data_IF_658725956330
#
_entry.id   IF_658725956330
#
_cell.length_a   1.000
_cell.length_b   1.000
_cell.length_c   1.000
_cell.angle_alpha   90.00
_cell.angle_beta   90.00
_cell.angle_gamma   90.00
#
_symmetry.space_group_name_H-M   'P 1'
#
loop_
_entity.id
_entity.type
_entity.pdbx_description
1 polymer ?
#
# COMPACT_ATOMS: atom_id res chain seq x y z
N UNK A 1 4.07 11.95 6.40
CA UNK A 1 3.34 11.06 7.36
C UNK A 1 1.75 11.80 7.86
N UNK A 2 0.55 10.68 6.96
CA UNK A 2 -0.72 11.00 6.90
C UNK A 2 -1.13 10.93 8.18
N UNK A 3 -1.23 11.86 8.46
CA UNK A 3 -1.46 12.24 10.16
C UNK A 3 -3.34 12.41 9.42
N UNK A 4 -3.41 12.79 8.71
CA UNK A 4 -5.08 13.38 8.46
C UNK A 4 -6.26 11.49 8.79
N UNK A 5 -4.82 10.41 8.23
CA UNK A 5 -5.73 9.09 8.32
C UNK A 5 -5.82 8.86 10.20
N UNK A 6 -5.11 9.31 10.83
CA UNK A 6 -5.42 8.64 12.00
C UNK A 6 -6.72 9.19 12.76
N UNK A 7 -7.17 10.29 12.56
CA UNK A 7 -8.86 10.48 13.72
C UNK A 7 -9.44 9.25 12.22
N UNK A 8 -9.48 9.18 11.13
CA UNK A 8 -10.40 8.20 10.74
C UNK A 8 -10.08 7.04 12.10
N UNK A 9 -8.83 6.56 11.25
CA UNK A 9 -8.04 5.23 12.05
C UNK A 9 -8.34 5.17 13.26
N UNK A 10 -8.62 6.02 14.11
CA UNK A 10 -8.97 5.95 15.72
C UNK A 10 -11.02 5.64 15.72
N UNK A 11 -11.28 6.45 15.08
CA UNK A 11 -12.64 6.11 14.95
C UNK A 11 -13.19 4.53 14.37
N UNK A 12 -12.22 3.41 13.01
CA UNK A 12 -12.31 2.23 12.94
C UNK A 12 -12.08 1.55 13.74
N UNK A 13 -11.01 1.68 15.13
CA UNK A 13 -10.25 0.91 15.64
C UNK A 13 -11.62 0.71 16.54
N UNK A 14 -12.50 1.76 17.00
CA UNK A 14 -13.65 1.77 17.79
C UNK A 14 -14.67 0.85 17.57
N UNK A 15 -14.97 1.37 15.79
CA UNK A 15 -15.98 0.30 15.05
C UNK A 15 -15.34 -1.13 14.95
N UNK A 16 -14.25 -1.31 15.02
CA UNK A 16 -13.72 -3.40 15.03
C UNK A 16 -13.93 -3.94 16.35
N UNK A 17 -13.75 -3.31 17.39
CA UNK A 17 -13.94 -3.51 18.45
C UNK A 17 -15.49 -3.86 18.83
N UNK A 18 -16.56 -2.94 18.52
CA UNK A 18 -18.36 -2.63 18.67
C UNK A 18 -18.13 -1.75 19.07
N UNK A 19 -18.92 -1.30 18.84
CA UNK A 19 -20.21 0.11 19.00
C UNK A 19 -21.77 -0.09 19.35
N UNK A 20 -21.92 0.27 20.53
CA UNK A 20 -23.54 -0.25 20.63
C UNK A 20 -24.33 1.52 20.15
N UNK A 21 -25.50 0.74 18.94
CA UNK A 21 -26.12 1.89 18.42
C UNK A 21 -27.93 1.92 18.59
N UNK A 22 -28.33 3.01 18.58
CA UNK A 22 -29.88 2.83 18.31
C UNK A 22 -30.07 2.78 17.10
N UNK A 23 -30.54 1.51 16.47
CA UNK A 23 -31.20 1.30 15.16
C UNK A 23 -32.70 1.45 15.07
N UNK A 24 -33.23 2.04 13.71
CA UNK A 24 -34.73 2.33 13.16
C UNK A 24 -35.22 1.35 13.34
N UNK A 25 -34.84 -0.08 13.54
CA UNK A 25 -35.85 -1.56 13.61
C UNK A 25 -35.09 -2.69 14.31
N UNK A 26 -34.31 -2.21 15.41
CA UNK A 26 -33.79 -3.14 16.14
C UNK A 26 -33.30 -2.68 17.57
N UNK A 27 -33.79 -1.96 17.73
CA UNK A 27 -33.19 -1.19 19.39
C UNK A 27 -31.74 -0.80 19.20
N UNK A 28 -31.41 -1.05 20.50
CA UNK A 28 -29.67 -1.25 20.36
C UNK A 28 -29.23 -2.11 19.86
N UNK A 29 -28.56 -2.20 19.13
CA UNK A 29 -27.57 -3.28 18.39
C UNK A 29 -25.74 -2.56 18.21
N UNK A 30 -25.41 -3.94 18.39
CA UNK A 30 -23.47 -3.57 18.58
C UNK A 30 -23.14 -3.68 17.00
N UNK A 31 -22.92 -2.51 16.34
CA UNK A 31 -22.16 -2.08 15.15
C UNK A 31 -20.65 -2.43 14.95
N UNK A 32 -20.22 -3.44 14.47
CA UNK A 32 -18.92 -3.55 13.91
C UNK A 32 -18.60 -3.39 12.49
N UNK A 33 -17.43 -1.90 12.34
CA UNK A 33 -17.24 -2.29 10.81
C UNK A 33 -15.33 -2.42 10.32
N UNK A 34 -15.02 -3.05 9.86
CA UNK A 34 -13.90 -2.92 9.30
C UNK A 34 -13.45 -2.68 7.55
N UNK A 35 -13.13 -2.20 7.50
CA UNK A 35 -12.83 -1.63 5.96
C UNK A 35 -11.65 -2.20 5.77
N UNK A 36 -11.69 -2.71 4.47
CA UNK A 36 -10.35 -3.93 3.94
C UNK A 36 -10.37 -3.23 2.52
N UNK A 37 -10.44 -1.81 1.88
CA UNK A 37 -10.08 -1.96 0.56
C UNK A 37 -9.54 -0.30 0.18
N UNK A 38 -8.41 -0.46 -0.54
CA UNK A 38 -8.07 0.88 -0.65
C UNK A 38 -7.99 0.86 -2.49
N UNK A 39 -9.07 1.60 -2.49
CA UNK A 39 -9.38 1.76 -4.31
C UNK A 39 -9.26 3.54 -4.31
N UNK A 40 -7.76 3.30 -4.71
CA UNK A 40 -7.62 4.83 -5.48
C UNK A 40 -6.85 4.68 -6.48
N UNK A 41 -6.45 5.48 -7.19
CA UNK A 41 -4.97 5.59 -8.30
C UNK A 41 -3.26 5.32 -7.51
N UNK A 42 -2.74 4.71 -8.24
CA UNK A 42 -1.90 3.85 -8.13
C UNK A 42 -0.78 4.67 -7.17
N UNK A 43 -0.30 5.94 -7.40
CA UNK A 43 0.12 6.66 -7.14
C UNK A 43 -0.11 6.91 -5.02
N UNK A 44 -1.73 7.52 -5.28
CA UNK A 44 -2.17 7.41 -3.87
C UNK A 44 -2.66 6.39 -3.15
N UNK A 45 -2.59 5.39 -3.45
CA UNK A 45 -3.06 3.91 -2.82
C UNK A 45 -1.39 3.76 -2.58
N UNK A 46 -0.46 3.40 -2.68
CA UNK A 46 1.37 3.92 -2.53
C UNK A 46 1.19 4.49 -0.95
N UNK A 47 0.64 5.95 -1.36
CA UNK A 47 1.22 6.45 -0.31
C UNK A 47 0.27 6.36 1.17
N UNK A 48 -1.11 5.85 0.79
CA UNK A 48 -2.11 5.42 2.05
C UNK A 48 -1.22 4.06 2.52
N UNK A 49 -1.02 3.53 1.71
CA UNK A 49 -0.60 2.09 2.63
C UNK A 49 1.00 2.19 2.97
N UNK A 50 1.34 3.10 2.74
CA UNK A 50 2.95 3.84 3.04
C UNK A 50 4.03 2.76 2.44
N UNK A 51 3.61 2.68 1.08
CA UNK A 51 4.61 1.97 0.07
C UNK A 51 5.67 3.08 -0.89
N UNK A 52 6.66 3.34 -0.85
CA UNK A 52 7.92 3.97 -1.76
C UNK A 52 7.11 4.31 -2.77
N UNK A 53 7.71 5.74 -3.55
CA UNK A 53 7.25 6.10 -5.39
C UNK A 53 7.42 5.02 -6.47
N UNK A 54 6.81 5.41 -7.28
CA UNK A 54 7.02 4.73 -8.52
C UNK A 54 8.32 4.39 -9.01
N UNK A 55 9.12 5.50 -8.56
CA UNK A 55 10.71 5.66 -9.22
C UNK A 55 11.56 4.99 -8.20
N UNK A 56 10.94 4.02 -7.07
CA UNK A 56 11.59 3.03 -6.43
C UNK A 56 11.96 1.71 -7.28
N UNK A 57 13.12 0.98 -6.11
CA UNK A 57 13.91 -0.33 -7.21
C UNK A 57 12.90 -1.25 -6.15
N UNK A 58 12.05 -0.63 -5.07
CA UNK A 58 10.97 -1.60 -4.66
C UNK A 58 9.80 -1.30 -4.76
N UNK A 59 9.36 -1.69 -5.95
CA UNK A 59 8.30 -0.63 -6.51
C UNK A 59 7.10 -1.62 -6.40
N UNK A 60 6.71 -3.30 -6.55
CA UNK A 60 6.04 -3.75 -6.26
C UNK A 60 5.37 -4.06 -4.91
N UNK A 61 3.58 -3.50 -4.82
CA UNK A 61 3.64 -4.19 -3.83
C UNK A 61 2.70 -5.01 -3.37
N UNK A 62 3.24 -6.31 -4.37
CA UNK A 62 3.05 -7.68 -4.41
C UNK A 62 4.34 -8.30 -3.81
N UNK A 63 5.27 -8.14 -4.48
CA UNK A 63 6.70 -8.81 -4.46
C UNK A 63 7.99 -8.13 -3.80
N UNK A 64 8.81 -8.71 -3.26
CA UNK A 64 10.15 -8.21 -2.78
C UNK A 64 10.95 -8.00 -4.15
N UNK A 65 11.05 -8.23 -5.18
CA UNK A 65 12.09 -7.95 -6.37
C UNK A 65 12.69 -6.78 -6.28
N UNK A 66 13.43 -6.63 -6.87
CA UNK A 66 14.60 -5.62 -6.86
C UNK A 66 14.19 -4.91 -8.70
N UNK A 67 13.47 -3.99 -8.35
CA UNK A 67 13.40 -3.48 -10.07
C UNK A 67 14.65 -2.76 -10.36
N UNK A 68 15.31 -2.90 -10.77
CA UNK A 68 16.63 -1.80 -11.44
C UNK A 68 16.22 -0.95 -12.92
N UNK A 69 16.58 0.14 -12.76
CA UNK A 69 16.25 0.52 -13.95
C UNK A 69 16.98 0.39 -15.09
N UNK A 70 16.78 0.98 -16.55
CA UNK A 70 17.04 0.69 -17.84
C UNK A 70 18.03 0.96 -18.21
N UNK A 71 18.96 0.54 -18.47
CA UNK A 71 20.58 1.31 -18.92
C UNK A 71 20.40 2.25 -19.65
N UNK A 72 20.63 3.92 -19.38
CA UNK A 72 20.41 4.91 -20.06
C UNK A 72 18.95 5.43 -20.39
N UNK A 73 17.92 5.33 -18.84
CA UNK A 73 16.18 5.14 -18.89
C UNK A 73 16.61 5.71 -17.19
N UNK A 74 17.29 6.49 -16.26
CA UNK A 74 17.25 6.10 -14.73
C UNK A 74 15.93 6.03 -14.51
N UNK A 75 15.15 6.80 -14.89
CA UNK A 75 13.75 7.30 -14.55
C UNK A 75 12.79 6.27 -15.17
N UNK A 76 12.98 4.80 -15.99
CA UNK A 76 12.71 3.71 -16.31
C UNK A 76 12.79 2.27 -15.79
N UNK A 77 11.76 1.78 -15.10
CA UNK A 77 12.25 0.67 -14.72
C UNK A 77 11.90 -0.46 -15.25
N UNK A 78 12.57 -1.64 -14.97
CA UNK A 78 13.06 -2.79 -15.81
C UNK A 78 12.08 -3.97 -15.29
N UNK A 79 10.47 -4.23 -16.13
CA UNK A 79 9.88 -4.73 -15.57
C UNK A 79 10.12 -6.10 -16.18
N UNK A 80 10.48 -6.27 -17.04
CA UNK A 80 10.93 -7.08 -18.42
C UNK A 80 11.85 -8.20 -17.08
N UNK A 81 12.81 -7.71 -16.23
CA UNK A 81 13.60 -8.47 -15.90
C UNK A 81 12.82 -9.22 -14.55
N UNK A 82 12.20 -9.23 -14.33
CA UNK A 82 10.97 -9.98 -13.04
C UNK A 82 11.03 -11.39 -13.81
N UNK A 83 11.29 -12.16 -12.83
CA UNK A 83 10.94 -13.62 -13.07
C UNK A 83 9.70 -14.06 -12.97
N UNK A 84 9.79 -15.00 -13.59
CA UNK A 84 8.21 -15.32 -14.88
C UNK A 84 8.12 -16.86 -14.90
N UNK A 85 8.68 -17.62 -13.99
CA UNK A 85 8.64 -19.23 -13.34
C UNK A 85 8.07 -19.43 -12.42
N UNK A 86 7.42 -18.25 -11.63
CA UNK A 86 7.08 -18.06 -10.14
C UNK A 86 7.94 -18.21 -9.00
N UNK A 87 8.72 -18.25 -9.02
CA UNK A 87 9.76 -17.56 -8.20
C UNK A 87 10.08 -16.56 -7.44
N UNK A 88 9.00 -15.43 -7.66
CA UNK A 88 8.79 -14.54 -7.25
C UNK A 88 8.80 -14.60 -5.28
N UNK A 89 9.53 -14.29 -4.84
CA UNK A 89 8.82 -13.97 -3.19
C UNK A 89 7.81 -12.82 -3.23
N UNK A 90 6.40 -13.14 -2.88
CA UNK A 90 5.44 -12.44 -2.32
C UNK A 90 6.22 -11.74 -0.59
N UNK A 91 5.27 -10.63 -0.91
CA UNK A 91 5.38 -9.80 0.74
C UNK A 91 4.83 -10.50 1.35
N UNK A 92 5.24 -9.95 2.60
CA UNK A 92 4.65 -10.75 3.96
C UNK A 92 4.35 -9.52 4.58
N UNK A 93 2.88 -9.16 4.64
CA UNK A 93 2.31 -8.46 5.98
C UNK A 93 3.00 -7.91 7.33
N UNK A 94 3.68 -9.32 8.08
CA UNK A 94 3.99 -8.88 9.08
C UNK A 94 5.48 -8.47 9.13
N UNK A 95 6.23 -8.81 8.45
CA UNK A 95 7.01 -8.40 7.68
C UNK A 95 7.09 -6.85 7.14
N UNK A 96 6.16 -6.54 6.86
CA UNK A 96 5.92 -5.22 6.44
C UNK A 96 5.79 -4.25 7.46
N UNK A 97 4.89 -4.89 8.48
CA UNK A 97 4.62 -3.96 9.82
C UNK A 97 5.47 -3.58 10.53
N UNK A 98 6.72 -4.57 10.73
CA UNK A 98 8.02 -4.62 11.43
C UNK A 98 8.44 -3.75 10.74
N UNK A 99 9.04 -3.52 9.56
CA UNK A 99 9.98 -2.46 8.74
C UNK A 99 8.96 -1.16 8.65
N UNK A 100 7.81 -1.19 8.85
CA UNK A 100 6.89 0.26 9.13
C UNK A 100 7.47 1.06 10.41
N UNK A 101 7.10 -0.09 11.25
CA UNK A 101 7.64 0.25 12.87
C UNK A 101 9.12 1.13 12.79
N UNK A 102 10.26 -0.06 12.65
CA UNK A 102 11.30 0.50 12.26
C UNK A 102 11.55 2.08 11.52
N UNK A 103 10.83 2.14 10.71
CA UNK A 103 11.10 3.43 10.01
C UNK A 103 10.71 4.53 10.13
N UNK A 104 9.32 4.03 11.73
CA UNK A 104 8.88 5.42 12.24
C UNK A 104 9.30 5.73 13.04
N UNK A 105 10.00 4.90 14.03
CA UNK A 105 11.11 4.49 15.23
C UNK A 105 12.22 4.99 14.74
N UNK A 106 12.91 5.54 13.91
CA UNK A 106 14.02 6.13 13.06
C UNK A 106 13.89 7.43 12.97
N UNK A 107 14.59 7.92 13.94
CA UNK A 107 14.73 10.02 13.98
C UNK A 107 15.47 10.31 12.90
N UNK A 108 16.29 10.00 12.15
CA UNK A 108 16.97 10.40 11.00
C UNK A 108 16.71 10.77 9.66
N UNK A 109 16.64 11.43 8.48
CA UNK A 109 15.90 11.54 7.64
C UNK A 109 16.78 10.46 6.48
N UNK A 110 18.10 10.44 7.08
CA UNK A 110 19.17 9.52 5.91
C UNK A 110 19.21 8.01 6.10
N UNK A 111 18.76 7.55 7.14
CA UNK A 111 18.68 6.15 7.57
C UNK A 111 17.17 5.91 7.18
N UNK A 112 16.52 6.81 7.00
CA UNK A 112 15.01 6.75 6.60
C UNK A 112 15.18 6.61 5.04
N UNK A 113 15.91 7.13 4.46
CA UNK A 113 16.24 6.98 3.25
C UNK A 113 16.78 5.63 2.92
N UNK A 114 17.55 5.31 3.55
CA UNK A 114 18.25 4.23 3.69
C UNK A 114 17.01 2.63 3.54
N UNK A 115 16.53 3.32 4.83
CA UNK A 115 15.17 1.86 4.61
C UNK A 115 14.25 2.18 3.49
N UNK A 116 14.01 3.39 2.71
CA UNK A 116 13.37 2.93 2.11
C UNK A 116 13.77 2.50 0.75
N UNK A 117 14.73 2.22 0.24
CA UNK A 117 15.60 2.01 -0.75
C UNK A 117 15.80 0.29 -0.75
N UNK A 118 15.76 0.18 1.06
CA UNK A 118 15.99 -1.28 1.28
C UNK A 118 14.93 -1.83 1.36
N UNK A 119 13.50 -1.61 1.89
CA UNK A 119 12.71 -2.31 2.61
C UNK A 119 11.23 -2.15 1.58
N UNK A 120 11.42 -0.66 0.77
CA UNK A 120 10.35 0.27 0.17
C UNK A 120 9.50 0.51 1.11
N UNK A 121 9.60 0.27 2.21
CA UNK A 121 8.00 0.36 3.41
C UNK A 121 8.46 1.82 4.28
N UNK A 122 7.37 2.57 4.09
CA UNK A 122 7.01 3.59 4.92
C UNK A 122 6.10 3.88 5.95
N UNK A 123 5.80 4.41 7.16
CA UNK A 123 4.40 3.98 7.95
C UNK A 123 3.18 5.01 8.02
N UNK A 124 2.35 4.24 7.94
CA UNK A 124 0.75 4.32 7.72
C UNK A 124 0.65 4.02 8.82
N UNK A 125 -0.57 4.93 9.19
CA UNK A 125 -1.58 5.19 10.38
C UNK A 125 -2.92 4.10 9.87
N UNK A 126 -3.31 3.44 8.82
CA UNK A 126 -3.97 1.87 8.62
C UNK A 126 -3.01 0.58 9.14
N UNK A 127 -1.79 0.86 9.55
CA UNK A 127 -1.38 -0.26 9.89
C UNK A 127 -1.56 -0.51 11.28
N UNK A 128 -2.27 0.10 12.00
CA UNK A 128 -2.67 0.23 13.45
C UNK A 128 -4.03 -0.62 13.49
N UNK A 129 -5.08 -1.02 12.65
CA UNK A 129 -5.77 -1.98 12.01
C UNK A 129 -5.25 -3.46 12.29
N UNK A 130 -5.82 -4.09 12.83
CA UNK A 130 -4.76 -5.75 13.57
C UNK A 130 -5.09 -6.39 11.49
N UNK A 131 -6.57 -5.95 11.08
CA UNK A 131 -6.77 -6.86 10.06
C UNK A 131 -6.50 -6.26 8.79
N UNK A 132 -5.94 -5.03 9.05
CA UNK A 132 -5.29 -4.23 7.63
C UNK A 132 -4.33 -5.22 6.63
N UNK A 133 -4.13 -5.75 5.93
CA UNK A 133 -2.91 -6.30 4.71
C UNK A 133 -2.85 -5.06 3.40
N UNK A 134 -1.71 -4.33 4.02
CA UNK A 134 -1.24 -3.44 2.84
C UNK A 134 -1.11 -3.96 1.63
N UNK A 135 -0.84 -5.51 1.61
CA UNK A 135 -0.55 -6.13 0.46
C UNK A 135 -1.55 -6.50 -0.40
N UNK A 136 -2.76 -7.31 0.53
CA UNK A 136 -3.94 -7.94 -0.25
C UNK A 136 -4.90 -6.61 -0.66
N UNK A 137 -5.26 -5.70 0.59
CA UNK A 137 -5.85 -4.65 0.54
C UNK A 137 -6.03 -3.23 -0.43
N UNK A 138 -5.43 -3.61 -1.61
CA UNK A 138 -4.99 -2.77 -2.05
C UNK A 138 -5.46 -3.21 -3.35
N UNK A 139 -6.76 -2.04 -4.26
CA UNK A 139 -7.42 -2.94 -5.38
C UNK A 139 -6.69 -2.13 -6.82
N UNK A 140 -6.44 -2.27 -7.64
CA UNK A 140 -6.04 -1.91 -8.60
C UNK A 140 -7.43 -1.40 -9.92
N UNK A 141 -6.97 0.28 -9.83
CA UNK A 141 -7.77 1.13 -10.35
C UNK A 141 -8.10 0.73 -12.04
N UNK A 142 -8.75 -0.47 -12.24
CA UNK A 142 -9.18 -0.61 -13.32
C UNK A 142 -9.35 0.43 -14.59
N UNK A 143 -10.51 1.25 -14.36
CA UNK A 143 -11.35 2.35 -14.32
C UNK A 143 -10.40 3.90 -14.88
N UNK A 144 -9.41 3.69 -14.11
CA UNK A 144 -8.49 5.28 -14.58
C UNK A 144 -7.75 4.62 -15.52
N UNK A 145 -7.20 3.44 -15.12
CA UNK A 145 -6.15 3.19 -16.41
C UNK A 145 -6.62 3.14 -17.79
N UNK A 146 -7.96 2.29 -17.44
CA UNK A 146 -8.67 2.46 -18.72
C UNK A 146 -8.78 3.70 -19.48
N UNK A 147 -9.37 4.38 -18.87
CA UNK A 147 -9.84 6.05 -18.87
C UNK A 147 -8.66 6.81 -19.52
N UNK A 148 -7.39 6.66 -18.85
CA UNK A 148 -6.55 7.40 -19.23
C UNK A 148 -5.59 7.10 -20.57
N UNK A 149 -5.93 5.91 -21.04
CA UNK A 149 -5.67 5.57 -22.48
C UNK A 149 -4.22 4.81 -22.53
N UNK A 150 -4.22 4.56 -21.06
CA UNK A 150 -2.73 3.63 -20.82
C UNK A 150 -3.20 1.93 -21.68
N UNK A 151 -4.33 1.30 -21.59
CA UNK A 151 -4.74 0.35 -21.89
C UNK A 151 -4.54 0.24 -23.76
N UNK A 152 -5.58 1.77 -24.20
CA UNK A 152 -4.91 2.02 -25.79
C UNK A 152 -3.23 2.09 -26.02
N UNK A 153 -2.52 3.03 -25.47
CA UNK A 153 -0.78 2.51 -25.64
C UNK A 153 -0.37 1.11 -25.75
N UNK A 154 -1.01 0.88 -24.68
CA UNK A 154 -0.23 -0.42 -24.80
C UNK A 154 -0.38 -1.62 -25.56
N UNK A 155 -1.54 -1.52 -26.33
CA UNK A 155 -2.33 -1.85 -27.32
C UNK A 155 -1.72 -1.53 -28.53
N UNK A 156 -1.13 -0.38 -28.55
CA UNK A 156 -0.31 0.45 -30.10
C UNK A 156 1.01 0.05 -29.86
N UNK A 157 1.73 -0.18 -28.95
CA UNK A 157 3.23 -1.26 -28.92
C UNK A 157 3.62 -2.43 -29.26
N UNK A 158 2.08 -3.43 -29.77
CA UNK A 158 2.14 -4.48 -30.07
C UNK A 158 2.46 -4.65 -31.47
#
# INVERSE_FOLDING_TARGET
>A
MNHYLRLLVDELLLLADGVQMQTKYHGIVTVKAAPTMVACDLPAARKVIGMTSHNSINECNQCTHLFKSIPGHPNQRNFAAAPRDGTLVIRDAGSHRVNAEIWKNTPTASSRTELDQKNGVRYSELLRLSYFDPIEFVVFDIYHNTFMGTAERMMRVI
#
